data_IF_299402464335
#
_entry.id   IF_299402464335
#
_cell.length_a   1.000
_cell.length_b   1.000
_cell.length_c   1.000
_cell.angle_alpha   90.00
_cell.angle_beta   90.00
_cell.angle_gamma   90.00
#
_symmetry.space_group_name_H-M   'P 1'
#
loop_
_entity.id
_entity.type
_entity.pdbx_description
1 polymer ?
#
# COMPACT_ATOMS: atom_id res chain seq x y z
N UNK A 1 3.11 -12.02 0.58
CA UNK A 1 3.17 -11.19 2.16
C UNK A 1 2.28 -10.47 2.60
N UNK A 2 1.74 -10.76 3.42
CA UNK A 2 0.89 -9.84 4.06
C UNK A 2 1.81 -8.56 4.41
N UNK A 3 0.82 -7.36 4.06
CA UNK A 3 1.63 -5.79 4.48
C UNK A 3 1.25 -5.61 6.35
N UNK A 4 2.64 -5.68 6.76
CA UNK A 4 2.22 -5.47 8.33
C UNK A 4 2.02 -3.99 8.89
N UNK A 5 0.89 -3.16 9.07
CA UNK A 5 0.78 -2.14 9.58
C UNK A 5 1.29 -1.83 10.51
N UNK A 6 1.38 -2.30 11.31
CA UNK A 6 1.84 -1.66 13.06
C UNK A 6 3.01 -1.34 12.52
N UNK A 7 4.08 -2.61 11.91
CA UNK A 7 5.52 -2.44 11.72
C UNK A 7 6.16 -1.35 10.74
N UNK A 8 5.21 -0.81 9.80
CA UNK A 8 5.31 0.57 8.90
C UNK A 8 5.24 1.83 9.63
N UNK A 9 3.84 1.70 10.68
CA UNK A 9 3.68 3.17 10.91
C UNK A 9 5.05 3.25 12.17
N UNK A 10 5.74 2.31 12.35
CA UNK A 10 6.78 2.71 13.59
C UNK A 10 8.00 2.73 12.90
N UNK A 11 8.21 2.13 11.75
CA UNK A 11 9.28 2.91 11.39
C UNK A 11 9.30 4.41 10.63
N UNK A 12 7.90 4.84 10.13
CA UNK A 12 7.43 6.21 9.57
C UNK A 12 7.74 7.13 10.81
N UNK A 13 7.57 6.69 11.92
CA UNK A 13 7.94 7.15 13.30
C UNK A 13 8.64 7.80 13.29
N UNK A 14 9.43 6.82 13.43
CA UNK A 14 11.40 6.92 13.33
C UNK A 14 11.61 7.78 12.95
N UNK A 15 11.48 7.37 11.61
CA UNK A 15 11.77 8.61 10.22
C UNK A 15 12.05 10.12 10.24
N UNK A 16 10.42 9.99 10.70
CA UNK A 16 9.72 11.59 11.05
C UNK A 16 10.08 12.54 12.05
N UNK A 17 10.69 11.38 13.61
CA UNK A 17 11.28 12.10 14.51
C UNK A 17 12.80 12.59 13.86
N UNK A 18 13.25 11.47 13.70
CA UNK A 18 14.83 11.73 12.89
C UNK A 18 14.63 13.45 11.71
N UNK A 19 13.87 13.43 11.07
CA UNK A 19 13.77 14.37 10.03
C UNK A 19 13.33 15.53 10.46
N UNK A 20 12.28 15.83 11.43
CA UNK A 20 11.92 17.00 12.18
C UNK A 20 12.93 17.48 12.72
N UNK A 21 13.87 16.63 13.67
CA UNK A 21 15.02 16.99 14.57
C UNK A 21 15.80 17.97 13.86
N UNK A 22 15.91 17.56 12.64
CA UNK A 22 17.48 17.97 11.34
C UNK A 22 16.90 19.16 10.84
N UNK A 23 15.45 19.43 10.54
CA UNK A 23 14.59 20.76 10.22
C UNK A 23 14.64 21.81 11.59
N UNK A 24 14.43 21.66 12.47
CA UNK A 24 14.87 22.36 13.67
C UNK A 24 16.04 22.88 14.52
N UNK A 25 16.74 21.84 13.49
CA UNK A 25 18.45 22.00 13.46
C UNK A 25 19.21 23.11 13.12
N UNK A 26 18.44 22.93 11.34
CA UNK A 26 18.27 23.78 10.23
C UNK A 26 17.82 25.25 10.73
N UNK A 27 17.08 25.30 11.52
CA UNK A 27 16.17 26.73 12.13
C UNK A 27 14.90 26.53 11.03
N UNK A 28 14.36 26.00 10.77
CA UNK A 28 13.26 25.48 10.31
C UNK A 28 12.08 26.17 10.92
N UNK A 29 11.14 26.53 10.15
CA UNK A 29 10.21 27.03 11.22
C UNK A 29 9.23 26.05 11.80
N UNK A 30 8.68 25.67 13.05
CA UNK A 30 7.74 24.73 13.81
C UNK A 30 6.28 24.75 12.45
N UNK A 31 5.94 25.65 12.12
CA UNK A 31 4.72 26.08 11.06
C UNK A 31 5.17 25.20 9.83
N UNK A 32 6.16 25.07 9.54
CA UNK A 32 6.65 24.57 8.41
C UNK A 32 6.74 23.48 8.59
N UNK A 33 7.38 22.90 9.66
CA UNK A 33 7.58 21.28 10.05
C UNK A 33 5.98 20.71 9.93
N UNK A 34 5.26 21.59 10.56
CA UNK A 34 4.24 21.16 11.09
C UNK A 34 3.36 20.98 9.59
N UNK A 35 3.01 21.63 7.93
CA UNK A 35 2.58 21.77 7.01
C UNK A 35 3.17 20.33 6.15
N UNK A 36 5.00 19.83 6.56
CA UNK A 36 5.45 18.62 5.59
C UNK A 36 5.23 17.72 6.51
N UNK A 37 4.88 17.56 7.81
CA UNK A 37 4.41 16.48 8.49
C UNK A 37 3.20 16.19 8.08
N UNK A 38 2.03 16.89 8.00
CA UNK A 38 0.68 16.51 7.13
C UNK A 38 0.66 16.41 6.01
N UNK A 39 1.31 16.64 5.19
CA UNK A 39 1.91 16.49 3.75
C UNK A 39 1.97 15.22 3.51
N UNK A 40 3.74 14.64 4.25
CA UNK A 40 3.97 13.15 4.19
C UNK A 40 2.84 12.39 4.57
N UNK A 41 2.01 12.61 6.07
CA UNK A 41 1.30 11.80 6.59
C UNK A 41 -0.25 11.95 5.48
N UNK A 42 -0.63 12.94 4.78
CA UNK A 42 -1.68 12.32 3.49
C UNK A 42 -0.88 11.20 2.39
N UNK A 43 0.43 11.85 2.16
CA UNK A 43 1.19 10.58 1.41
C UNK A 43 1.35 9.43 1.56
N UNK A 44 1.53 9.25 2.75
CA UNK A 44 1.99 7.77 3.64
C UNK A 44 0.80 7.25 3.56
N UNK A 45 -0.41 7.70 3.92
CA UNK A 45 -1.72 7.01 3.83
C UNK A 45 -2.33 7.14 2.47
N UNK A 46 -2.07 8.14 1.41
CA UNK A 46 -2.10 7.59 0.00
C UNK A 46 -1.47 6.50 -1.03
N UNK A 47 -0.96 6.28 -0.59
CA UNK A 47 0.79 5.37 -0.55
C UNK A 47 0.19 4.09 -0.23
N UNK A 48 -0.49 3.89 0.99
CA UNK A 48 -1.41 2.98 1.63
C UNK A 48 -2.35 2.74 1.07
N UNK A 49 -3.44 3.05 0.66
CA UNK A 49 -4.93 3.07 -0.35
C UNK A 49 -4.08 2.61 -1.11
N UNK A 50 -3.24 2.98 -2.53
CA UNK A 50 -2.74 2.46 -3.51
C UNK A 50 -2.33 0.94 -2.85
N UNK A 51 -1.31 0.83 -2.25
CA UNK A 51 -0.67 -0.76 -1.85
C UNK A 51 -2.00 -1.55 -1.53
N UNK A 52 -3.40 -0.82 -0.96
CA UNK A 52 -4.26 -2.15 -0.76
C UNK A 52 -4.78 -2.52 -1.83
N UNK A 53 -5.54 -1.12 -2.49
CA UNK A 53 -6.04 -1.72 -3.96
C UNK A 53 -5.47 -2.43 -4.89
N UNK A 54 -3.86 -2.41 -5.02
CA UNK A 54 -3.41 -3.23 -5.69
C UNK A 54 -2.87 -4.28 -5.34
N UNK A 55 -2.90 -4.81 -4.12
CA UNK A 55 -2.80 -6.36 -3.03
C UNK A 55 -4.15 -6.57 -3.92
N UNK A 56 -5.37 -6.42 -3.20
CA UNK A 56 -6.71 -6.09 -3.72
C UNK A 56 -7.32 -6.85 -5.19
N UNK A 57 -6.66 -6.18 -5.92
CA UNK A 57 -6.87 -6.20 -7.59
C UNK A 57 -5.56 -7.46 -7.91
N UNK A 58 -5.07 -7.36 -7.89
CA UNK A 58 -3.67 -8.80 -7.64
C UNK A 58 -4.36 -9.91 -7.23
N UNK A 59 -5.13 -9.97 -6.42
CA UNK A 59 -5.82 -11.40 -5.37
C UNK A 59 -6.80 -11.69 -6.44
N UNK A 60 -7.15 -10.94 -6.87
CA UNK A 60 -8.86 -10.86 -7.34
C UNK A 60 -8.19 -11.07 -9.35
N UNK A 61 -6.94 -10.74 -9.22
CA UNK A 61 -6.32 -11.45 -10.85
C UNK A 61 -6.11 -12.96 -10.53
N UNK A 62 -5.43 -12.93 -9.71
CA UNK A 62 -4.98 -14.34 -9.53
C UNK A 62 -6.35 -15.52 -8.72
N UNK A 63 -7.10 -15.05 -8.40
CA UNK A 63 -8.26 -15.90 -8.27
C UNK A 63 -9.18 -16.55 -9.61
N UNK A 64 -9.38 -14.87 -10.58
CA UNK A 64 -9.29 -15.08 -12.15
C UNK A 64 -8.71 -16.40 -13.00
N UNK A 65 -7.50 -15.85 -12.73
CA UNK A 65 -6.27 -17.00 -13.20
C UNK A 65 -6.66 -17.99 -13.17
N UNK A 66 -6.81 -18.63 -11.52
CA UNK A 66 -6.90 -19.86 -10.93
C UNK A 66 -8.32 -20.63 -11.30
N UNK A 67 -9.28 -19.93 -11.59
CA UNK A 67 -10.32 -20.28 -12.62
C UNK A 67 -10.32 -20.56 -13.74
N UNK A 68 -9.62 -19.93 -14.64
CA UNK A 68 -9.45 -20.43 -15.88
C UNK A 68 -8.71 -21.75 -16.11
N UNK A 69 -8.07 -22.35 -14.96
CA UNK A 69 -7.50 -23.55 -14.75
C UNK A 69 -8.76 -25.33 -15.28
N UNK A 70 -9.95 -24.88 -14.60
CA UNK A 70 -10.88 -26.01 -15.11
C UNK A 70 -11.11 -26.02 -16.61
N UNK A 71 -10.66 -26.91 -16.91
CA UNK A 71 -10.29 -27.45 -18.13
C UNK A 71 -11.80 -27.42 -18.93
N UNK A 72 -12.35 -26.83 -19.74
CA UNK A 72 -12.95 -27.02 -21.11
C UNK A 72 -13.85 -28.06 -20.72
N UNK A 73 -14.96 -27.76 -20.92
CA UNK A 73 -16.58 -27.98 -21.00
C UNK A 73 -16.77 -28.93 -22.31
N UNK A 74 -16.54 -30.47 -21.80
CA UNK A 74 -17.07 -31.60 -22.68
C UNK A 74 -17.26 -30.70 -24.26
N UNK A 75 -16.74 -31.56 -25.16
CA UNK A 75 -17.36 -31.53 -26.80
C UNK A 75 -18.29 -31.84 -26.91
N UNK A 76 -19.67 -31.30 -27.79
CA UNK A 76 -20.82 -31.20 -28.04
C UNK A 76 -21.58 -32.83 -28.37
N UNK A 77 -20.18 -34.08 -28.93
CA UNK A 77 -20.55 -35.09 -29.06
C UNK A 77 -21.33 -36.31 -27.78
N UNK A 78 -21.22 -35.97 -26.79
CA UNK A 78 -21.65 -36.70 -25.71
C UNK A 78 -23.29 -36.02 -25.27
N UNK A 79 -24.00 -35.69 -26.56
CA UNK A 79 -25.55 -34.84 -26.16
C UNK A 79 -26.23 -35.32 -27.24
N UNK A 80 -25.99 -36.76 -27.41
CA UNK A 80 -26.50 -37.49 -29.02
C UNK A 80 -26.87 -39.24 -28.38
#
# INVERSE_FOLDING_TARGET
MAYNHGREDRKWRIWKEAEEKLLRECGVDEATIEQIRMADRADFNSNRRFYRWTNDVAEYLEDMAGRERQAEVGTVAELL
#
